data_IF_882272694149
#
_entry.id   IF_882272694149
#
_cell.length_a   1.000
_cell.length_b   1.000
_cell.length_c   1.000
_cell.angle_alpha   90.00
_cell.angle_beta   90.00
_cell.angle_gamma   90.00
#
_symmetry.space_group_name_H-M   'P 1'
#
loop_
_entity.id
_entity.type
_entity.pdbx_description
1 polymer ?
#
# COMPACT_ATOMS: atom_id res chain seq x y z
N UNK A 1 12.92 -25.03 -7.63
CA UNK A 1 12.31 -23.67 -8.40
C UNK A 1 11.33 -24.25 -9.47
N UNK A 2 12.19 -24.74 -10.82
CA UNK A 2 11.67 -25.00 -11.86
C UNK A 2 11.40 -26.71 -12.09
N UNK A 3 12.23 -27.38 -11.01
CA UNK A 3 11.85 -28.40 -11.22
C UNK A 3 10.60 -28.90 -9.95
N UNK A 4 10.27 -27.94 -9.19
CA UNK A 4 9.02 -28.40 -8.26
C UNK A 4 7.78 -27.81 -8.93
N UNK A 5 8.02 -26.55 -10.35
CA UNK A 5 6.94 -26.63 -10.86
C UNK A 5 6.38 -27.72 -12.16
N UNK A 6 7.71 -28.19 -12.31
CA UNK A 6 7.61 -29.45 -13.50
C UNK A 6 6.35 -30.66 -12.72
N UNK A 7 6.78 -31.04 -10.86
CA UNK A 7 6.70 -31.79 -10.45
C UNK A 7 4.67 -31.47 -10.00
N UNK A 8 4.89 -30.16 -9.59
CA UNK A 8 3.20 -29.13 -9.14
C UNK A 8 2.33 -29.70 -10.75
N UNK A 9 2.89 -30.04 -11.92
CA UNK A 9 2.23 -29.65 -12.95
C UNK A 9 1.67 -31.06 -13.00
N UNK A 10 2.35 -32.00 -12.59
CA UNK A 10 2.46 -33.80 -12.78
C UNK A 10 3.20 -33.85 -14.20
N UNK A 11 3.90 -33.04 -14.60
CA UNK A 11 4.54 -33.33 -15.93
C UNK A 11 5.92 -33.90 -15.67
N UNK A 12 6.97 -34.24 -16.75
CA UNK A 12 8.41 -35.26 -16.72
C UNK A 12 9.19 -34.40 -17.74
N UNK A 13 10.17 -34.12 -17.17
CA UNK A 13 11.13 -33.40 -17.73
C UNK A 13 11.40 -33.52 -19.17
N UNK A 14 11.03 -34.66 -19.56
CA UNK A 14 11.44 -34.91 -20.99
C UNK A 14 10.09 -34.47 -22.02
N UNK A 15 9.21 -34.41 -20.92
CA UNK A 15 7.84 -33.54 -22.04
C UNK A 15 8.03 -32.21 -21.75
N UNK A 16 9.34 -31.18 -20.63
CA UNK A 16 9.14 -30.08 -20.73
C UNK A 16 9.56 -29.26 -21.60
N UNK A 17 9.55 -28.09 -22.02
CA UNK A 17 10.66 -27.31 -22.77
C UNK A 17 10.80 -26.12 -21.69
N UNK A 18 11.73 -25.40 -21.20
CA UNK A 18 11.80 -23.81 -20.77
C UNK A 18 12.09 -22.77 -21.71
N UNK A 19 11.43 -21.67 -22.02
CA UNK A 19 12.07 -20.96 -22.77
C UNK A 19 12.06 -19.74 -21.93
N UNK A 20 13.63 -18.61 -21.85
CA UNK A 20 13.61 -17.99 -21.46
C UNK A 20 14.41 -16.63 -22.52
N UNK A 21 14.88 -15.75 -22.09
CA UNK A 21 15.22 -14.40 -22.59
C UNK A 21 16.98 -14.39 -22.18
N UNK A 22 17.44 -15.23 -20.82
CA UNK A 22 18.56 -14.76 -20.18
C UNK A 22 19.52 -16.16 -20.29
N UNK A 23 20.40 -16.16 -21.46
CA UNK A 23 21.44 -17.02 -21.23
C UNK A 23 22.05 -17.77 -19.51
N UNK A 24 22.44 -16.97 -19.19
CA UNK A 24 22.97 -17.17 -17.52
C UNK A 24 21.65 -17.53 -17.18
N UNK A 25 20.91 -17.25 -16.37
CA UNK A 25 19.83 -17.28 -16.01
C UNK A 25 18.78 -18.52 -16.62
N UNK A 26 17.77 -18.20 -17.43
CA UNK A 26 16.88 -19.14 -17.82
C UNK A 26 17.52 -20.76 -18.59
N UNK A 27 18.52 -20.19 -19.06
CA UNK A 27 18.99 -21.54 -20.03
C UNK A 27 19.70 -22.00 -18.95
N UNK A 28 20.55 -21.63 -18.11
CA UNK A 28 21.21 -22.20 -17.27
C UNK A 28 20.08 -23.15 -16.44
N UNK A 29 19.47 -22.41 -16.28
CA UNK A 29 18.16 -22.88 -15.05
C UNK A 29 17.54 -24.39 -15.48
N UNK A 30 17.31 -23.67 -16.18
CA UNK A 30 16.67 -25.70 -17.52
C UNK A 30 17.81 -26.46 -17.36
N UNK A 31 18.79 -25.95 -17.90
CA UNK A 31 20.35 -26.81 -18.08
C UNK A 31 20.61 -27.83 -16.59
N UNK A 32 20.96 -27.10 -15.47
CA UNK A 32 20.34 -27.56 -13.89
C UNK A 32 19.31 -28.92 -13.84
N UNK A 33 18.26 -28.77 -14.55
CA UNK A 33 17.23 -29.52 -14.33
C UNK A 33 17.17 -30.42 -15.07
N UNK A 34 17.74 -30.31 -16.74
CA UNK A 34 17.95 -30.81 -17.40
C UNK A 34 16.71 -31.21 -18.54
N UNK A 35 16.14 -30.03 -18.44
CA UNK A 35 15.12 -30.00 -19.08
C UNK A 35 15.12 -28.93 -20.50
N UNK A 36 14.44 -29.46 -21.63
CA UNK A 36 14.85 -28.87 -22.64
C UNK A 36 14.73 -27.27 -23.07
N UNK A 37 16.57 -26.85 -23.07
CA UNK A 37 16.72 -25.11 -22.77
C UNK A 37 16.54 -24.50 -24.42
N UNK A 38 15.51 -23.46 -24.45
CA UNK A 38 15.84 -22.80 -25.46
C UNK A 38 15.54 -21.00 -25.23
N UNK A 39 16.51 -20.42 -25.86
CA UNK A 39 16.20 -19.20 -25.94
C UNK A 39 16.20 -18.11 -26.45
N UNK A 40 15.21 -17.44 -26.02
CA UNK A 40 14.13 -16.60 -26.83
C UNK A 40 15.22 -15.27 -26.88
N UNK A 41 16.19 -15.21 -28.27
CA UNK A 41 17.16 -14.47 -28.57
C UNK A 41 16.47 -13.06 -28.75
N UNK A 42 15.23 -13.13 -29.33
CA UNK A 42 14.43 -11.84 -29.73
C UNK A 42 14.05 -10.61 -29.10
N UNK A 43 14.17 -11.76 -27.53
CA UNK A 43 13.75 -11.54 -26.77
C UNK A 43 14.93 -10.42 -25.45
N UNK A 44 15.89 -10.51 -25.75
CA UNK A 44 16.97 -9.76 -25.51
C UNK A 44 17.00 -8.69 -25.19
N UNK A 45 17.07 -8.24 -23.85
CA UNK A 45 17.28 -6.78 -23.72
C UNK A 45 18.87 -6.76 -23.48
N UNK A 46 19.09 -5.77 -24.92
CA UNK A 46 21.11 -5.80 -25.03
C UNK A 46 20.80 -5.19 -23.70
N UNK A 47 22.25 -5.43 -23.33
CA UNK A 47 22.82 -4.98 -22.15
C UNK A 47 22.91 -3.52 -21.96
N UNK A 48 21.85 -3.13 -21.35
CA UNK A 48 21.63 -1.58 -20.82
C UNK A 48 22.54 -1.71 -19.12
N UNK A 49 23.07 -0.51 -18.84
CA UNK A 49 23.69 -0.05 -17.16
C UNK A 49 22.70 -0.07 -16.82
N UNK A 50 21.34 -0.14 -17.06
CA UNK A 50 19.97 -0.57 -16.06
C UNK A 50 20.16 -1.57 -14.98
N UNK A 51 20.98 -2.67 -15.89
CA UNK A 51 21.12 -3.58 -15.13
C UNK A 51 21.77 -4.05 -13.62
N UNK A 52 22.72 -3.63 -13.82
CA UNK A 52 23.52 -3.56 -12.51
C UNK A 52 22.76 -2.46 -11.46
N UNK A 53 21.91 -1.23 -11.70
CA UNK A 53 21.08 -1.12 -11.10
C UNK A 53 19.95 -1.92 -10.56
N UNK A 54 19.24 -2.71 -11.53
CA UNK A 54 18.29 -4.07 -11.11
C UNK A 54 18.89 -4.50 -9.89
N UNK A 55 20.26 -5.08 -10.12
CA UNK A 55 20.93 -6.00 -8.95
C UNK A 55 20.62 -5.13 -7.58
N UNK A 56 20.80 -3.64 -7.84
CA UNK A 56 21.17 -3.26 -6.33
C UNK A 56 19.59 -3.03 -6.02
N UNK A 57 18.35 -3.22 -6.33
CA UNK A 57 17.14 -2.96 -6.17
C UNK A 57 16.58 -4.58 -5.86
N UNK A 58 16.81 -5.04 -6.64
CA UNK A 58 16.09 -6.62 -6.51
C UNK A 58 17.25 -7.57 -5.00
N UNK A 59 16.53 -7.68 -3.87
CA UNK A 59 16.83 -9.34 -2.95
C UNK A 59 17.60 -10.31 -3.74
N UNK A 60 19.09 -10.05 -4.26
CA UNK A 60 19.78 -11.25 -4.49
C UNK A 60 20.70 -11.25 -3.35
N UNK A 61 21.14 -12.70 -2.67
CA UNK A 61 21.70 -12.97 -2.22
C UNK A 61 23.38 -12.71 -2.76
N UNK A 62 24.42 -12.94 -1.85
CA UNK A 62 25.58 -12.64 -2.55
C UNK A 62 25.84 -14.34 -3.06
N UNK A 63 25.18 -15.51 -2.20
CA UNK A 63 25.33 -16.67 -3.22
C UNK A 63 24.97 -16.63 -4.55
N UNK A 64 23.47 -16.18 -5.21
CA UNK A 64 23.14 -15.75 -6.14
C UNK A 64 23.96 -14.98 -6.96
N UNK A 65 24.52 -13.77 -6.77
CA UNK A 65 25.39 -13.01 -6.90
C UNK A 65 26.74 -14.13 -7.24
N UNK A 66 27.37 -14.78 -7.09
CA UNK A 66 28.54 -15.48 -6.81
C UNK A 66 28.43 -16.44 -7.88
N UNK A 67 27.20 -17.33 -7.47
CA UNK A 67 26.46 -18.28 -9.00
C UNK A 67 26.49 -17.61 -10.27
N UNK A 68 25.82 -16.63 -10.37
CA UNK A 68 25.79 -16.00 -11.36
C UNK A 68 27.28 -15.43 -12.34
N UNK A 69 27.75 -14.93 -11.27
CA UNK A 69 29.30 -15.19 -11.75
C UNK A 69 29.96 -15.90 -11.97
N UNK A 70 30.11 -17.16 -11.76
CA UNK A 70 31.02 -18.55 -11.52
C UNK A 70 30.28 -19.06 -13.46
N UNK A 71 28.63 -19.03 -13.46
CA UNK A 71 28.40 -19.66 -15.06
C UNK A 71 28.93 -18.25 -16.07
N UNK A 72 28.98 -17.21 -16.13
CA UNK A 72 29.34 -16.26 -16.63
C UNK A 72 31.27 -16.08 -17.03
N UNK A 73 31.98 -16.76 -15.74
CA UNK A 73 33.21 -16.74 -15.89
C UNK A 73 33.42 -18.37 -16.41
N UNK A 74 32.54 -19.50 -16.41
CA UNK A 74 32.75 -20.50 -17.00
C UNK A 74 32.44 -20.52 -18.39
N UNK A 75 32.32 -19.38 -19.34
CA UNK A 75 31.45 -19.42 -20.85
C UNK A 75 32.01 -19.57 -21.59
N UNK A 76 33.34 -20.14 -22.12
CA UNK A 76 33.83 -20.38 -23.14
C UNK A 76 33.33 -21.49 -23.97
N UNK A 77 32.13 -22.54 -23.74
CA UNK A 77 30.95 -23.02 -24.20
C UNK A 77 29.64 -23.28 -23.16
N UNK A 78 28.82 -21.81 -23.61
CA UNK A 78 27.13 -22.01 -23.43
C UNK A 78 26.23 -21.83 -24.48
N UNK A 79 26.28 -22.78 -25.04
CA UNK A 79 25.07 -23.25 -26.28
C UNK A 79 23.82 -23.71 -25.93
N UNK A 80 23.02 -23.08 -26.20
CA UNK A 80 21.70 -23.20 -25.51
C UNK A 80 21.43 -24.56 -27.04
N UNK A 81 20.35 -25.07 -26.24
CA UNK A 81 19.94 -26.46 -26.79
C UNK A 81 18.92 -26.19 -28.59
N UNK A 82 18.47 -25.00 -28.11
CA UNK A 82 17.80 -24.33 -29.21
C UNK A 82 17.81 -23.07 -29.17
N UNK A 83 17.81 -22.32 -30.31
CA UNK A 83 17.40 -20.49 -30.42
C UNK A 83 16.20 -20.00 -31.15
N UNK A 84 15.32 -19.38 -30.89
CA UNK A 84 14.28 -18.48 -31.50
C UNK A 84 15.20 -16.93 -31.40
N UNK A 85 15.11 -16.78 -32.96
CA UNK A 85 16.17 -15.49 -33.36
C UNK A 85 14.89 -14.02 -33.22
N UNK A 86 14.07 -14.41 -33.73
CA UNK A 86 13.19 -13.20 -34.58
C UNK A 86 11.75 -13.05 -33.67
N UNK A 87 11.48 -14.35 -33.32
CA UNK A 87 9.84 -14.56 -33.11
C UNK A 87 9.74 -16.14 -31.82
N UNK A 88 8.56 -15.67 -31.18
CA UNK A 88 8.01 -16.95 -30.20
C UNK A 88 7.70 -18.17 -30.85
N UNK A 89 7.31 -17.92 -32.44
CA UNK A 89 6.62 -18.95 -32.94
C UNK A 89 7.70 -19.83 -33.93
N UNK A 90 9.00 -19.57 -33.52
CA UNK A 90 9.95 -19.67 -33.98
C UNK A 90 10.27 -21.77 -32.88
N UNK A 91 9.25 -21.82 -31.66
CA UNK A 91 9.22 -22.53 -31.10
C UNK A 91 8.14 -23.88 -31.62
N UNK A 92 7.86 -23.64 -32.82
CA UNK A 92 7.28 -24.99 -33.30
C UNK A 92 8.68 -25.03 -34.26
N UNK A 93 9.33 -24.75 -34.57
CA UNK A 93 10.67 -25.68 -35.00
C UNK A 93 11.23 -26.65 -34.35
N UNK A 94 11.20 -26.31 -33.14
CA UNK A 94 12.04 -27.45 -32.02
C UNK A 94 11.29 -28.11 -31.45
N UNK A 95 9.74 -27.67 -31.13
CA UNK A 95 8.30 -28.48 -29.94
C UNK A 95 7.40 -29.02 -31.13
N UNK A 96 7.17 -29.91 -31.03
CA UNK A 96 6.06 -30.64 -30.77
C UNK A 96 5.13 -30.72 -29.73
N UNK A 97 3.80 -30.21 -29.78
CA UNK A 97 2.96 -29.92 -29.29
C UNK A 97 1.84 -31.39 -28.94
N UNK A 98 1.80 -31.82 -28.03
CA UNK A 98 0.57 -32.77 -27.99
C UNK A 98 -0.04 -32.79 -26.47
N UNK A 99 -1.37 -33.34 -26.86
CA UNK A 99 -2.27 -32.86 -25.88
C UNK A 99 -1.65 -33.65 -24.26
N UNK A 100 -1.79 -32.89 -22.99
CA UNK A 100 -1.09 -33.27 -21.76
C UNK A 100 -2.13 -33.36 -21.10
N UNK A 101 -2.40 -35.00 -21.29
CA UNK A 101 -3.56 -35.60 -20.26
C UNK A 101 -3.14 -36.00 -19.28
N UNK A 102 -3.43 -35.33 -18.12
CA UNK A 102 -2.90 -35.83 -16.90
C UNK A 102 -2.78 -37.26 -16.50
N UNK A 103 -1.65 -38.14 -16.10
CA UNK A 103 -2.65 -39.35 -16.31
C UNK A 103 -3.56 -39.67 -15.14
N UNK A 104 -4.20 -40.97 -15.53
CA UNK A 104 -5.69 -40.87 -14.77
C UNK A 104 -5.30 -41.63 -13.11
N UNK A 105 -5.43 -40.67 -12.19
CA UNK A 105 -5.01 -40.86 -11.06
C UNK A 105 -4.14 -40.16 -10.20
N UNK A 106 -3.16 -38.47 -11.08
CA UNK A 106 -2.71 -38.05 -10.76
C UNK A 106 -3.40 -37.33 -10.26
N UNK A 107 -3.00 -37.11 -8.61
CA UNK A 107 -3.82 -36.42 -7.59
C UNK A 107 -2.63 -35.21 -7.78
N UNK A 108 -3.39 -34.10 -8.62
CA UNK A 108 -2.66 -32.71 -8.29
C UNK A 108 -2.95 -32.66 -6.32
N UNK A 109 -1.66 -32.70 -6.34
CA UNK A 109 -1.97 -32.83 -4.54
C UNK A 109 -3.04 -31.73 -3.69
N UNK A 110 -3.65 -32.28 -3.51
CA UNK A 110 -4.99 -31.64 -2.84
C UNK A 110 -4.41 -30.76 -1.96
N UNK A 111 -3.36 -30.93 -1.04
CA UNK A 111 -2.67 -30.52 0.06
C UNK A 111 -1.74 -29.20 -0.60
N UNK A 112 -1.33 -29.51 -1.18
CA UNK A 112 -0.19 -28.18 -2.02
C UNK A 112 -0.87 -27.32 -2.40
N UNK A 113 -2.60 -27.42 -2.86
CA UNK A 113 -3.20 -26.82 -3.40
C UNK A 113 -3.58 -25.94 -1.99
N UNK A 114 -4.55 -26.52 -1.18
CA UNK A 114 -4.28 -25.95 -0.10
C UNK A 114 -3.48 -25.22 0.75
N UNK A 115 -2.50 -25.52 0.42
CA UNK A 115 -0.99 -24.98 1.09
C UNK A 115 -1.04 -23.25 0.84
N UNK A 116 -0.98 -23.50 -0.76
CA UNK A 116 -0.86 -21.81 -1.68
C UNK A 116 -2.04 -21.31 -1.53
N UNK A 117 -3.53 -21.68 -1.43
CA UNK A 117 -4.34 -20.98 -0.95
C UNK A 117 -4.66 -20.75 0.42
N UNK A 118 -3.97 -21.39 1.90
CA UNK A 118 -3.65 -20.66 2.80
C UNK A 118 -2.22 -19.64 3.01
N UNK A 119 -1.14 -19.40 2.15
CA UNK A 119 -0.77 -18.81 1.93
C UNK A 119 -1.01 -17.72 1.10
N UNK A 120 -1.38 -17.96 0.40
CA UNK A 120 -2.59 -16.89 -0.51
C UNK A 120 -3.61 -15.77 0.66
N UNK A 121 -4.00 -16.64 1.11
CA UNK A 121 -5.44 -16.08 2.13
C UNK A 121 -4.29 -15.01 3.14
N UNK A 122 -3.47 -16.18 4.20
CA UNK A 122 -2.19 -15.10 4.99
C UNK A 122 -1.66 -13.97 4.21
N UNK A 123 -1.08 -13.84 3.26
CA UNK A 123 -0.64 -12.86 2.29
C UNK A 123 -2.06 -11.45 2.03
N UNK A 124 -3.12 -11.98 1.61
CA UNK A 124 -4.37 -11.19 1.81
C UNK A 124 -4.21 -10.45 3.19
N UNK A 125 -4.75 -10.98 4.09
CA UNK A 125 -5.06 -11.04 5.47
C UNK A 125 -3.76 -9.58 5.59
N UNK A 126 -2.58 -9.95 5.69
CA UNK A 126 -1.19 -9.07 6.16
C UNK A 126 -1.11 -8.15 5.24
N UNK A 127 -1.76 -7.73 4.09
CA UNK A 127 -1.88 -6.56 3.34
C UNK A 127 -3.21 -6.19 3.63
N UNK A 128 -4.19 -6.51 4.19
CA UNK A 128 -5.49 -5.76 5.05
C UNK A 128 -4.93 -5.53 6.08
N UNK A 129 -4.37 -6.45 6.96
CA UNK A 129 -4.33 -5.17 8.44
C UNK A 129 -3.17 -4.16 8.16
N UNK A 130 -1.60 -4.36 7.05
CA UNK A 130 -1.09 -3.07 6.73
C UNK A 130 -1.84 -1.62 5.91
N UNK A 131 -3.31 -2.13 5.25
CA UNK A 131 -3.95 -0.94 4.82
C UNK A 131 -5.15 -0.40 6.20
N UNK A 132 -5.51 -1.54 7.41
CA UNK A 132 -6.30 -1.21 8.37
C UNK A 132 -5.62 0.09 9.04
N UNK A 133 -4.05 -0.33 9.05
CA UNK A 133 -2.93 -0.09 9.89
C UNK A 133 -2.96 1.90 9.51
N UNK A 134 -2.79 1.58 7.95
CA UNK A 134 -2.51 3.18 7.13
C UNK A 134 -3.72 4.30 7.32
N UNK A 135 -4.86 3.93 7.53
CA UNK A 135 -5.87 3.96 7.50
C UNK A 135 -5.82 4.92 9.37
N UNK A 136 -5.33 3.86 10.33
CA UNK A 136 -5.47 4.14 11.38
C UNK A 136 -4.24 5.71 11.32
N UNK A 137 -3.09 5.44 10.80
CA UNK A 137 -2.05 6.67 11.13
C UNK A 137 -2.97 7.57 9.96
N UNK A 138 -3.37 7.89 9.46
CA UNK A 138 -4.26 8.75 8.29
C UNK A 138 -5.04 9.70 9.31
N UNK A 139 -5.89 9.04 9.81
CA UNK A 139 -6.74 9.71 11.34
C UNK A 139 -6.17 10.48 11.61
N UNK A 140 -5.28 10.10 13.01
CA UNK A 140 -4.21 10.39 13.74
C UNK A 140 -3.78 11.70 13.41
N UNK A 141 -2.73 11.24 12.16
CA UNK A 141 -2.31 13.01 11.52
C UNK A 141 -3.15 13.77 11.43
N UNK A 142 -4.30 13.35 10.66
CA UNK A 142 -5.47 14.54 10.74
C UNK A 142 -5.94 15.06 11.79
N UNK A 143 -6.35 14.76 12.76
CA UNK A 143 -5.90 14.91 14.05
C UNK A 143 -5.08 16.11 14.91
N UNK A 144 -4.18 15.46 14.88
CA UNK A 144 -2.64 16.00 15.05
C UNK A 144 -2.54 17.66 14.38
N UNK A 145 -2.62 17.34 13.07
CA UNK A 145 -2.81 18.78 12.22
C UNK A 145 -3.96 19.68 12.58
N UNK A 146 -5.25 19.20 12.60
CA UNK A 146 -6.10 19.72 12.70
C UNK A 146 -6.14 20.23 14.29
N UNK A 147 -5.56 19.92 15.52
CA UNK A 147 -5.23 20.33 17.00
C UNK A 147 -4.67 20.79 16.78
N UNK A 148 -3.33 21.31 16.22
CA UNK A 148 -2.22 22.38 16.43
C UNK A 148 -2.70 23.74 15.71
N UNK A 149 -3.76 23.75 14.60
CA UNK A 149 -4.02 24.55 13.93
C UNK A 149 -5.47 24.85 14.56
N UNK A 150 -6.31 24.92 15.31
CA UNK A 150 -7.10 24.69 16.34
C UNK A 150 -6.74 25.55 17.52
N UNK A 151 -5.35 24.85 18.11
CA UNK A 151 -4.82 25.96 19.32
C UNK A 151 -4.09 27.07 18.40
N UNK A 152 -3.39 27.39 17.34
CA UNK A 152 -2.64 28.17 16.87
C UNK A 152 -3.92 29.19 16.60
N UNK A 153 -5.18 28.71 16.76
CA UNK A 153 -6.70 29.81 16.66
C UNK A 153 -6.57 30.73 17.95
N UNK A 154 -6.45 29.90 19.18
CA UNK A 154 -6.58 30.62 20.39
C UNK A 154 -5.41 31.02 20.65
N UNK A 155 -4.26 31.22 20.08
CA UNK A 155 -3.51 31.68 20.52
C UNK A 155 -3.51 33.31 19.60
N UNK A 156 -3.98 32.84 18.29
CA UNK A 156 -4.01 34.57 17.80
C UNK A 156 -5.13 35.32 18.08
N UNK A 157 -6.57 34.83 18.92
CA UNK A 157 -7.15 35.38 19.66
C UNK A 157 -6.86 35.87 20.50
N UNK A 158 -6.01 35.45 21.94
CA UNK A 158 -5.49 36.03 22.99
C UNK A 158 -4.64 37.50 22.26
N UNK A 159 -3.84 37.40 21.30
CA UNK A 159 -2.96 38.41 20.56
C UNK A 159 -3.93 39.62 20.09
N UNK A 160 -5.01 39.39 20.08
CA UNK A 160 -5.79 39.98 19.12
C UNK A 160 -5.38 40.44 17.63
N UNK A 161 -4.86 39.38 16.70
CA UNK A 161 -4.15 39.74 16.07
C UNK A 161 -5.49 39.71 14.58
N UNK A 162 -5.63 41.25 14.11
CA UNK A 162 -6.58 41.15 12.85
C UNK A 162 -6.11 41.31 11.58
N UNK A 163 -6.51 40.99 10.37
CA UNK A 163 -6.16 41.07 9.25
C UNK A 163 -7.06 42.02 8.22
N UNK A 164 -6.81 43.15 7.81
CA UNK A 164 -7.69 43.66 7.05
C UNK A 164 -7.69 43.24 5.46
N UNK A 165 -8.81 42.71 5.17
CA UNK A 165 -8.94 41.96 4.18
C UNK A 165 -10.28 42.39 3.32
N UNK A 166 -10.13 43.22 2.21
CA UNK A 166 -11.01 43.93 1.52
C UNK A 166 -11.99 45.36 1.97
N UNK A 167 -10.98 45.75 3.37
CA UNK A 167 -11.73 46.97 4.13
C UNK A 167 -12.42 46.35 5.41
N UNK A 168 -12.73 45.08 5.45
CA UNK A 168 -12.77 44.33 6.31
C UNK A 168 -11.88 43.42 7.87
N UNK A 169 -12.31 43.98 8.94
CA UNK A 169 -10.93 43.12 9.86
C UNK A 169 -11.57 42.27 10.68
N UNK A 170 -11.25 41.14 9.94
CA UNK A 170 -11.41 39.87 10.35
C UNK A 170 -10.26 39.33 11.56
N UNK A 171 -10.80 38.55 12.53
CA UNK A 171 -9.65 37.52 13.10
C UNK A 171 -8.79 36.70 12.10
N UNK A 172 -7.33 36.87 12.39
CA UNK A 172 -6.36 36.24 11.93
C UNK A 172 -6.38 34.64 12.58
N UNK A 173 -7.46 33.82 13.20
CA UNK A 173 -8.25 32.67 13.52
C UNK A 173 -8.65 32.46 12.34
N UNK A 174 -9.54 33.17 11.93
CA UNK A 174 -10.49 33.04 10.70
C UNK A 174 -9.75 32.05 9.45
N UNK A 175 -8.89 32.69 8.69
CA UNK A 175 -8.06 32.27 8.01
C UNK A 175 -7.22 30.69 8.50
N UNK A 176 -7.09 30.20 9.58
CA UNK A 176 -6.50 29.10 10.51
C UNK A 176 -7.41 28.11 10.35
N UNK A 177 -8.29 28.62 11.12
CA UNK A 177 -9.79 27.85 10.85
C UNK A 177 -10.13 27.21 9.84
N UNK A 178 -10.13 28.15 8.40
CA UNK A 178 -10.68 27.61 6.95
C UNK A 178 -8.96 26.38 6.46
N UNK A 179 -7.88 27.22 6.78
CA UNK A 179 -6.80 26.23 6.64
C UNK A 179 -7.10 24.71 7.29
N UNK A 180 -7.41 24.57 8.55
CA UNK A 180 -7.94 23.75 9.30
C UNK A 180 -8.98 22.66 8.60
N UNK A 181 -10.06 23.33 8.06
CA UNK A 181 -11.43 22.90 7.20
C UNK A 181 -10.92 22.10 5.74
N UNK A 182 -9.65 22.88 5.25
CA UNK A 182 -9.52 22.38 4.19
C UNK A 182 -8.85 21.48 4.56
N UNK A 183 -7.54 20.99 5.21
CA UNK A 183 -6.83 19.98 5.60
C UNK A 183 -7.16 19.05 6.06
N UNK A 184 -8.78 18.93 7.06
CA UNK A 184 -10.20 17.90 7.23
C UNK A 184 -10.48 17.46 6.40
N UNK A 185 -10.70 18.13 4.87
CA UNK A 185 -10.95 17.59 4.11
C UNK A 185 -10.77 17.08 2.95
N UNK A 186 -8.92 17.56 2.83
CA UNK A 186 -8.14 16.93 2.37
C UNK A 186 -8.03 15.30 2.65
N UNK A 187 -8.13 15.19 4.15
CA UNK A 187 -7.80 14.12 4.79
C UNK A 187 -8.89 13.37 4.69
N UNK A 188 -10.30 14.00 4.53
CA UNK A 188 -11.29 12.84 4.12
C UNK A 188 -11.39 12.62 3.38
N UNK A 189 -11.03 13.36 1.87
CA UNK A 189 -10.98 12.26 0.61
C UNK A 189 -9.67 11.53 0.14
N UNK A 190 -8.64 11.85 1.03
CA UNK A 190 -7.88 10.64 1.78
C UNK A 190 -8.30 9.22 1.66
N UNK A 191 -8.63 9.44 2.86
CA UNK A 191 -9.27 7.89 3.84
C UNK A 191 -10.08 7.50 2.81
N UNK A 192 -11.18 8.46 2.60
CA UNK A 192 -12.65 7.77 1.68
C UNK A 192 -12.38 7.19 0.86
N UNK A 193 -11.57 7.57 -0.28
CA UNK A 193 -11.80 7.67 -1.86
C UNK A 193 -10.15 6.40 -2.12
N UNK A 194 -9.20 6.63 -1.84
CA UNK A 194 -8.12 5.95 -1.62
C UNK A 194 -7.59 4.82 -1.04
N UNK A 195 -7.33 5.39 0.26
CA UNK A 195 -7.22 4.19 1.42
C UNK A 195 -8.07 3.35 1.69
N UNK A 196 -9.08 3.36 2.06
CA UNK A 196 -10.74 2.82 2.16
C UNK A 196 -10.72 1.90 1.49
N UNK A 197 -10.76 2.08 -0.16
CA UNK A 197 -11.22 1.42 -1.48
C UNK A 197 -10.25 0.24 -1.63
N UNK A 198 -8.77 0.00 -0.75
CA UNK A 198 -7.77 -0.53 -0.67
C UNK A 198 -8.38 -1.72 0.02
N UNK A 199 -8.54 -1.12 1.74
CA UNK A 199 -8.64 -1.91 2.63
C UNK A 199 -10.01 -3.00 2.22
N UNK A 200 -10.88 -2.11 1.67
CA UNK A 200 -12.32 -3.13 1.21
C UNK A 200 -12.04 -4.33 0.06
N UNK A 201 -11.27 -3.67 -0.49
CA UNK A 201 -10.68 -4.60 -1.84
C UNK A 201 -10.28 -5.52 -1.18
N UNK A 202 -8.71 -5.64 -0.51
CA UNK A 202 -8.33 -6.54 0.54
C UNK A 202 -9.31 -7.52 1.42
N UNK A 203 -10.42 -6.94 1.78
CA UNK A 203 -11.51 -7.78 2.58
C UNK A 203 -12.18 -8.38 1.71
N UNK A 204 -12.39 -7.99 0.55
CA UNK A 204 -13.11 -8.83 0.09
C UNK A 204 -12.76 -9.90 -0.92
N UNK A 205 -11.65 -9.89 -1.49
CA UNK A 205 -11.02 -10.75 -2.07
C UNK A 205 -10.30 -11.87 -0.56
N UNK A 206 -10.23 -11.48 0.43
CA UNK A 206 -9.80 -12.50 1.54
C UNK A 206 -11.33 -12.96 1.62
N UNK A 207 -12.19 -12.70 1.72
CA UNK A 207 -13.34 -13.24 2.09
C UNK A 207 -13.71 -14.08 0.95
N UNK A 208 -13.54 -14.10 -0.44
CA UNK A 208 -13.80 -15.19 -1.89
C UNK A 208 -12.74 -16.87 -1.74
N UNK A 209 -11.56 -16.03 -0.79
CA UNK A 209 -10.77 -17.54 -0.56
C UNK A 209 -11.52 -17.90 0.38
N UNK A 210 -11.81 -17.50 1.45
CA UNK A 210 -12.29 -17.86 2.45
C UNK A 210 -13.33 -18.89 2.19
N UNK A 211 -14.58 -18.56 1.49
CA UNK A 211 -15.35 -19.34 0.72
C UNK A 211 -15.37 -20.38 0.35
N UNK A 212 -14.42 -20.04 -0.87
CA UNK A 212 -13.60 -21.26 -1.21
C UNK A 212 -13.34 -22.10 -0.67
N UNK A 213 -12.71 -21.85 0.16
CA UNK A 213 -11.76 -22.81 1.14
C UNK A 213 -12.31 -23.55 2.29
N UNK A 214 -13.64 -22.91 2.68
CA UNK A 214 -14.14 -22.99 4.12
C UNK A 214 -14.19 -24.03 4.49
N UNK A 215 -14.48 -25.11 3.42
CA UNK A 215 -14.92 -26.80 3.70
C UNK A 215 -13.32 -27.41 4.35
N UNK A 216 -12.31 -27.02 3.69
CA UNK A 216 -11.16 -27.97 3.58
C UNK A 216 -10.20 -26.88 4.87
N UNK A 217 -10.14 -26.09 5.21
CA UNK A 217 -9.51 -25.28 6.35
C UNK A 217 -10.13 -24.67 7.21
N UNK A 218 -9.97 -25.26 8.16
CA UNK A 218 -11.11 -25.24 9.82
C UNK A 218 -10.53 -23.55 10.01
N UNK A 219 -11.58 -22.89 10.09
CA UNK A 219 -11.41 -21.37 10.79
C UNK A 219 -10.93 -20.47 9.78
N UNK A 220 -10.75 -20.66 8.79
CA UNK A 220 -10.03 -19.36 7.69
C UNK A 220 -11.07 -18.76 7.60
N UNK A 221 -12.63 -18.27 7.78
CA UNK A 221 -13.50 -17.50 7.58
C UNK A 221 -13.75 -16.61 8.70
N UNK A 222 -12.77 -15.99 9.28
CA UNK A 222 -12.34 -14.99 10.57
C UNK A 222 -13.04 -13.45 9.67
N UNK A 223 -12.29 -13.11 8.83
CA UNK A 223 -12.54 -11.52 8.15
C UNK A 223 -14.04 -11.89 7.72
N UNK A 224 -14.49 -12.49 7.03
CA UNK A 224 -16.19 -12.75 6.61
C UNK A 224 -16.81 -12.99 7.68
N UNK A 225 -16.52 -13.86 8.98
CA UNK A 225 -17.37 -13.54 9.96
C UNK A 225 -17.37 -12.03 10.59
N UNK A 226 -16.22 -11.15 10.90
CA UNK A 226 -16.04 -10.23 11.57
C UNK A 226 -16.77 -8.89 10.54
N UNK A 227 -16.79 -9.25 9.15
CA UNK A 227 -17.17 -8.04 8.51
C UNK A 227 -18.93 -8.48 8.35
N UNK A 228 -19.41 -9.81 8.20
CA UNK A 228 -21.25 -9.99 8.53
C UNK A 228 -21.34 -9.46 9.82
N UNK A 229 -20.61 -9.54 11.26
CA UNK A 229 -21.13 -9.08 11.99
C UNK A 229 -21.60 -7.44 12.54
N UNK A 230 -19.64 -7.03 11.83
CA UNK A 230 -19.88 -5.11 12.08
C UNK A 230 -20.73 -4.87 10.78
N UNK A 231 -21.63 -5.55 9.68
CA UNK A 231 -22.50 -5.38 9.14
C UNK A 231 -23.76 -4.64 10.02
N UNK A 232 -23.88 -5.49 10.80
CA UNK A 232 -25.02 -5.23 11.67
C UNK A 232 -25.41 -4.36 12.76
N UNK A 233 -24.36 -3.51 13.06
CA UNK A 233 -24.35 -2.35 13.73
C UNK A 233 -25.75 -1.31 13.55
N UNK A 234 -26.02 -1.08 14.86
CA UNK A 234 -27.40 -0.04 14.52
C UNK A 234 -26.33 1.15 15.32
N UNK A 235 -26.57 2.68 15.04
CA UNK A 235 -26.32 3.81 15.96
C UNK A 235 -27.15 4.59 15.43
N UNK A 236 -27.76 4.49 16.88
CA UNK A 236 -28.92 6.02 17.45
C UNK A 236 -30.38 5.54 16.24
N UNK A 237 -30.84 3.85 16.47
CA UNK A 237 -31.55 3.46 14.82
C UNK A 237 -31.26 3.11 14.29
N UNK A 238 -30.28 3.39 13.39
CA UNK A 238 -29.78 3.53 11.72
C UNK A 238 -28.92 2.19 11.40
N UNK A 239 -28.99 1.43 10.56
CA UNK A 239 -27.95 0.28 10.44
C UNK A 239 -26.57 1.56 9.89
N UNK A 240 -25.55 0.89 10.67
CA UNK A 240 -24.43 1.58 10.28
C UNK A 240 -23.01 0.73 9.44
N UNK A 241 -22.69 1.15 8.28
CA UNK A 241 -21.78 0.13 7.05
C UNK A 241 -20.18 1.06 7.39
N UNK A 242 -19.02 0.63 7.12
CA UNK A 242 -17.45 1.11 7.46
C UNK A 242 -17.87 2.89 7.12
N UNK A 243 -18.38 2.69 5.60
CA UNK A 243 -18.58 3.54 4.96
C UNK A 243 -19.15 5.36 5.55
N UNK A 244 -20.58 4.78 6.11
CA UNK A 244 -21.37 5.54 6.98
C UNK A 244 -20.56 6.15 8.51
N UNK A 245 -19.79 4.99 9.03
CA UNK A 245 -18.99 5.31 9.84
C UNK A 245 -17.75 6.68 9.86
N UNK A 246 -17.13 5.97 9.27
CA UNK A 246 -16.21 7.34 8.34
C UNK A 246 -16.62 8.36 7.99
N UNK A 247 -17.93 8.10 7.05
CA UNK A 247 -18.42 9.86 7.01
C UNK A 247 -18.97 10.28 8.48
N UNK A 248 -19.20 9.80 9.15
CA UNK A 248 -19.88 10.61 10.36
C UNK A 248 -18.95 11.08 11.23
N UNK A 249 -17.67 10.45 11.40
CA UNK A 249 -16.28 10.64 11.56
C UNK A 249 -16.07 12.37 11.24
N UNK A 250 -15.77 12.23 9.93
CA UNK A 250 -15.31 13.52 9.48
C UNK A 250 -16.83 14.65 9.07
N UNK A 251 -17.41 14.35 9.17
CA UNK A 251 -18.95 15.26 9.43
C UNK A 251 -18.58 15.63 10.63
N UNK A 252 -18.43 15.12 12.16
CA UNK A 252 -18.88 16.14 13.08
C UNK A 252 -17.16 16.52 13.53
N UNK A 253 -16.01 16.21 12.84
CA UNK A 253 -15.23 17.12 12.76
C UNK A 253 -15.16 18.15 11.97
N UNK A 254 -15.50 18.77 11.18
CA UNK A 254 -16.14 19.51 10.46
C UNK A 254 -17.19 20.48 10.83
N UNK A 255 -18.59 19.43 11.43
CA UNK A 255 -18.94 20.43 12.29
C UNK A 255 -18.47 21.15 13.68
N UNK A 256 -17.65 20.54 14.25
CA UNK A 256 -16.82 21.16 15.11
C UNK A 256 -16.13 22.45 14.53
N UNK A 257 -15.33 22.31 13.59
CA UNK A 257 -14.57 23.55 13.13
C UNK A 257 -15.54 24.66 12.59
N UNK A 258 -16.79 24.24 12.07
CA UNK A 258 -17.93 25.25 11.54
C UNK A 258 -18.49 25.95 12.76
N UNK A 259 -18.37 25.43 14.37
CA UNK A 259 -18.80 26.29 15.22
C UNK A 259 -17.80 26.60 15.73
N UNK A 260 -16.54 26.65 15.92
CA UNK A 260 -15.15 27.82 15.71
C UNK A 260 -15.02 28.96 15.15
N UNK A 261 -15.08 28.08 13.75
CA UNK A 261 -15.74 29.81 12.38
C UNK A 261 -16.72 30.42 13.07
N UNK A 262 -18.10 30.51 13.12
CA UNK A 262 -19.01 30.88 13.79
C UNK A 262 -18.75 31.55 14.93
N UNK A 263 -18.12 31.08 16.04
CA UNK A 263 -17.70 31.43 17.13
C UNK A 263 -16.34 33.36 17.19
N UNK A 264 -15.54 32.50 15.81
CA UNK A 264 -15.16 33.77 15.15
C UNK A 264 -15.47 34.86 14.95
N UNK A 265 -16.71 35.05 14.09
CA UNK A 265 -17.07 35.44 13.02
C UNK A 265 -18.12 36.52 14.21
N UNK A 266 -18.70 35.80 15.26
CA UNK A 266 -19.33 36.54 16.11
C UNK A 266 -18.47 37.42 16.84
N UNK A 267 -17.33 36.75 17.52
CA UNK A 267 -16.38 37.40 18.86
C UNK A 267 -16.02 38.65 18.32
N UNK A 268 -16.63 39.90 19.23
CA UNK A 268 -15.67 40.70 19.23
C UNK A 268 -14.26 40.72 19.74
N UNK A 269 -13.25 41.87 18.77
CA UNK A 269 -11.78 41.77 19.28
C UNK A 269 -12.01 42.30 21.05
N UNK A 270 -10.63 41.65 21.42
CA UNK A 270 -10.26 42.38 23.39
C UNK A 270 -9.32 43.34 22.07
N UNK A 271 -10.05 44.39 22.86
CA UNK A 271 -8.94 45.81 22.81
C UNK A 271 -7.69 44.84 23.45
N UNK A 272 -6.35 45.34 22.90
CA UNK A 272 -4.96 44.97 23.71
C UNK A 272 -5.13 45.36 24.77
N UNK A 273 -4.80 44.78 25.98
CA UNK A 273 -4.32 44.78 27.40
C UNK A 273 -3.68 46.17 27.29
N UNK A 274 -4.21 47.24 28.27
CA UNK A 274 -3.86 48.30 28.49
C UNK A 274 -2.12 48.20 29.49
N UNK A 275 -1.60 48.91 28.68
CA UNK A 275 -0.15 48.87 28.97
C UNK A 275 -0.01 48.70 31.01
N UNK A 276 1.30 48.19 31.16
CA UNK A 276 0.93 48.03 32.83
C UNK A 276 1.43 49.73 33.17
N UNK A 277 0.42 49.96 33.89
CA UNK A 277 0.05 51.17 34.88
C UNK A 277 1.31 51.61 35.74
N UNK A 278 2.13 52.30 35.96
CA UNK A 278 2.78 52.68 36.98
C UNK A 278 3.65 52.56 37.30
N UNK A 279 5.54 51.96 36.38
CA UNK A 279 6.24 52.40 37.18
C UNK A 279 6.62 53.69 37.74
N UNK A 280 6.09 53.79 39.19
CA UNK A 280 6.75 54.94 39.47
C UNK A 280 7.87 55.45 39.69
N UNK A 281 8.03 56.88 38.81
CA UNK A 281 9.77 57.17 38.84
C UNK A 281 9.94 57.54 40.10
N UNK A 282 10.99 56.90 41.29
CA UNK A 282 11.75 57.29 42.28
C UNK A 282 12.27 58.48 42.30
N UNK A 283 11.88 59.49 42.22
CA UNK A 283 12.42 60.50 42.55
C UNK A 283 13.65 60.58 43.94
N UNK A 284 14.90 60.64 43.32
CA UNK A 284 16.01 60.39 44.50
C UNK A 284 15.88 62.01 45.02
N UNK A 285 15.98 62.40 46.67
CA UNK A 285 16.03 63.31 47.10
C UNK A 285 17.68 63.78 46.68
N UNK A 286 17.59 65.14 46.18
CA UNK A 286 19.04 66.01 46.12
C UNK A 286 19.28 66.51 47.49
N UNK A 287 20.70 65.76 48.40
CA UNK A 287 21.29 65.93 49.03
C UNK A 287 21.69 67.62 49.51
N UNK A 288 21.98 68.21 50.10
CA UNK A 288 22.08 69.54 50.72
C UNK A 288 23.35 69.81 50.19
#
# INVERSE_FOLDING_TARGET
MLLDIIKTVGATIDRCAYVGDSLFKDVAMARDVGVFDIHAKYGESQRRPEYDLLRQVSHWTEADVQREKSIVEKGHDFEPSAVLTDSFAEIFIHCDFESFDLPPGTIVDDNTTTQYALETWKKTVDVQQHFNDLEMRIRNFAITVVGALIASVGFTYQQGLQADVFGVRISAGVGLVLAAGFAWLAFFFMDRYWYHIFLRGAVKHASTIEKEFADRIPGIGLGTTISQMSGNVKILCWRTNSERRLTIFYAAGLAMLGVVLLTLLIAQPQPPGGAPRDARVIEEPKRS
#
